data_IF_294332776326
#
_entry.id   IF_294332776326
#
_cell.length_a   1.000
_cell.length_b   1.000
_cell.length_c   1.000
_cell.angle_alpha   90.00
_cell.angle_beta   90.00
_cell.angle_gamma   90.00
#
_symmetry.space_group_name_H-M   'P 1'
#
loop_
_entity.id
_entity.type
_entity.pdbx_description
1 polymer ?
#
# COMPACT_ATOMS: atom_id res chain seq x y z
N UNK A 1 5.95 7.56 3.73
CA UNK A 1 4.83 7.17 4.06
C UNK A 1 3.83 8.16 3.94
N UNK A 2 3.01 8.17 3.10
CA UNK A 2 1.46 8.81 2.12
C UNK A 2 0.42 7.95 3.18
N UNK A 3 -0.27 8.44 3.88
CA UNK A 3 -1.57 8.02 4.50
C UNK A 3 -2.49 8.80 3.59
N UNK A 4 -3.80 8.15 3.06
CA UNK A 4 -4.97 8.12 2.48
C UNK A 4 -6.17 7.74 3.35
N UNK A 5 -7.18 8.98 3.11
CA UNK A 5 -8.32 8.96 4.08
C UNK A 5 -9.29 8.34 3.39
N UNK A 6 -10.36 7.45 3.74
CA UNK A 6 -11.25 6.69 3.41
C UNK A 6 -11.17 5.60 3.52
N UNK A 7 -11.95 4.58 4.28
CA UNK A 7 -12.04 3.18 4.44
C UNK A 7 -13.65 2.70 4.99
N UNK A 8 -13.93 1.74 4.27
CA UNK A 8 -15.37 1.57 4.41
C UNK A 8 -15.33 0.21 5.58
N UNK A 9 -14.35 -0.43 5.51
CA UNK A 9 -13.71 -1.52 6.23
C UNK A 9 -14.35 -1.34 7.37
N UNK A 10 -13.85 -0.37 8.37
CA UNK A 10 -13.97 -0.17 9.70
C UNK A 10 -13.70 -1.43 10.47
N UNK A 11 -12.88 -1.64 10.65
CA UNK A 11 -12.06 -3.02 11.02
C UNK A 11 -12.20 -2.69 12.78
N UNK A 12 -12.79 -3.63 13.17
CA UNK A 12 -12.56 -3.47 14.73
C UNK A 12 -10.54 -3.45 15.11
N UNK A 13 -10.59 -2.24 16.17
CA UNK A 13 -9.58 -2.06 16.66
C UNK A 13 -8.89 -1.62 15.60
N UNK A 14 -8.84 -0.72 14.65
CA UNK A 14 -8.17 -0.59 13.43
C UNK A 14 -6.94 0.52 14.12
N UNK A 15 -5.88 0.69 13.58
CA UNK A 15 -5.01 1.38 14.10
C UNK A 15 -4.91 2.91 13.73
N UNK A 16 -5.48 3.24 12.64
CA UNK A 16 -5.95 4.01 11.82
C UNK A 16 -7.19 4.61 11.22
N UNK A 17 -8.35 4.42 12.70
CA UNK A 17 -9.67 4.75 12.74
C UNK A 17 -9.96 6.46 12.04
N UNK A 18 -9.11 6.83 12.50
CA UNK A 18 -9.31 8.42 12.22
C UNK A 18 -9.35 8.44 10.75
N UNK A 19 -8.59 7.64 10.27
CA UNK A 19 -8.71 7.46 8.05
C UNK A 19 -9.71 7.08 7.80
N UNK A 20 -10.65 6.89 8.71
CA UNK A 20 -11.75 5.71 7.61
C UNK A 20 -12.96 7.46 7.45
N UNK A 21 -12.62 8.49 8.00
CA UNK A 21 -13.30 9.39 6.65
C UNK A 21 -12.80 9.49 5.91
N UNK A 22 -13.57 10.42 5.11
CA UNK A 22 -12.62 10.55 3.26
C UNK A 22 -12.46 11.85 3.38
N UNK A 23 -13.28 13.02 4.30
CA UNK A 23 -13.08 14.02 4.36
C UNK A 23 -11.73 14.78 5.30
N UNK A 24 -10.94 13.38 6.25
CA UNK A 24 -10.14 13.59 7.23
C UNK A 24 -8.94 14.13 6.81
N UNK A 25 -8.72 14.14 5.72
CA UNK A 25 -7.21 14.51 5.10
C UNK A 25 -7.16 15.67 4.13
N UNK A 26 -6.12 16.20 3.91
CA UNK A 26 -5.89 17.40 2.94
C UNK A 26 -6.09 16.93 1.95
N UNK A 27 -6.77 17.93 1.09
CA UNK A 27 -6.45 17.58 -0.53
C UNK A 27 -5.34 17.39 -1.07
N UNK A 28 -5.21 16.49 -2.47
CA UNK A 28 -3.91 16.16 -3.09
C UNK A 28 -3.79 17.23 -3.99
N UNK A 29 -2.58 17.17 -4.04
CA UNK A 29 -2.50 18.29 -5.35
C UNK A 29 -1.31 18.00 -5.78
N UNK A 30 -1.05 19.00 -6.96
CA UNK A 30 0.21 18.86 -7.84
C UNK A 30 1.64 19.28 -6.46
N UNK A 31 1.40 20.38 -5.77
CA UNK A 31 2.18 20.74 -5.03
C UNK A 31 2.52 19.53 -3.89
N UNK A 32 1.76 18.93 -3.22
CA UNK A 32 1.75 17.45 -2.53
C UNK A 32 2.45 16.41 -3.59
N UNK A 33 2.49 16.27 -4.60
CA UNK A 33 3.05 15.42 -5.25
C UNK A 33 4.35 15.66 -5.76
N UNK A 34 4.92 17.24 -5.66
CA UNK A 34 5.84 17.44 -5.66
C UNK A 34 6.63 16.95 -4.30
N UNK A 35 6.10 17.32 -3.54
CA UNK A 35 7.56 17.31 -1.70
C UNK A 35 6.76 15.73 -1.62
N UNK A 36 6.64 14.79 -2.37
CA UNK A 36 6.60 13.66 -2.03
C UNK A 36 7.65 13.26 -2.95
N UNK A 37 8.11 13.60 -4.28
CA UNK A 37 9.53 13.37 -4.96
C UNK A 37 10.72 13.86 -4.54
N UNK A 38 10.62 15.81 -3.71
CA UNK A 38 11.37 16.07 -3.03
C UNK A 38 12.33 15.30 -2.27
N UNK A 39 11.45 14.63 -0.82
CA UNK A 39 11.34 13.78 0.14
C UNK A 39 12.28 13.01 -0.49
N UNK A 40 11.56 11.83 -1.66
CA UNK A 40 11.64 10.61 -2.38
C UNK A 40 13.66 10.60 -2.89
N UNK A 41 13.88 12.01 -3.09
CA UNK A 41 15.00 12.77 -3.89
C UNK A 41 16.64 12.23 -3.24
N UNK A 42 16.45 11.35 -2.59
CA UNK A 42 17.69 11.25 -1.19
C UNK A 42 18.39 10.09 -1.38
N UNK A 43 19.28 9.44 -1.15
CA UNK A 43 20.12 8.40 -1.68
C UNK A 43 19.68 6.99 -0.39
N UNK A 44 19.17 7.73 0.78
CA UNK A 44 18.89 7.13 1.79
C UNK A 44 17.52 6.32 1.93
N UNK A 45 16.51 7.18 1.02
CA UNK A 45 15.58 6.48 1.20
C UNK A 45 15.22 5.33 0.18
N UNK A 46 14.66 4.36 0.34
CA UNK A 46 15.09 3.29 -0.22
C UNK A 46 13.39 3.01 -0.69
N UNK A 47 12.37 3.77 -0.24
CA UNK A 47 11.35 3.43 -1.19
C UNK A 47 9.61 4.36 -0.43
N UNK A 48 8.76 3.45 -0.44
CA UNK A 48 7.73 4.22 -0.74
C UNK A 48 6.54 3.88 0.12
N UNK A 49 5.51 4.09 1.23
CA UNK A 49 4.43 2.98 1.51
C UNK A 49 3.58 4.06 1.36
N UNK A 50 2.90 3.44 1.14
CA UNK A 50 1.20 3.83 0.57
C UNK A 50 0.07 3.00 1.81
N UNK A 51 -0.78 3.85 2.39
CA UNK A 51 -1.30 3.29 4.38
C UNK A 51 -2.32 4.38 4.45
N UNK A 52 -3.17 4.05 5.13
CA UNK A 52 -4.11 5.12 5.93
C UNK A 52 -5.13 4.12 6.27
N UNK A 53 -6.27 4.92 5.42
CA UNK A 53 -7.57 4.33 5.36
C UNK A 53 -7.61 2.98 4.47
N UNK A 54 -8.19 3.22 3.19
CA UNK A 54 -8.24 2.05 1.91
C UNK A 54 -7.42 2.61 0.80
N UNK A 55 -6.22 2.73 0.09
CA UNK A 55 -5.89 2.96 -1.10
C UNK A 55 -7.05 2.64 -1.81
N UNK A 56 -7.22 1.36 -2.23
CA UNK A 56 -8.38 0.85 -3.21
C UNK A 56 -9.47 0.83 -3.34
N UNK A 57 -10.06 1.75 -2.35
CA UNK A 57 -11.29 3.04 -2.62
C UNK A 57 -11.64 3.16 -3.63
N UNK A 58 -12.94 3.16 -4.22
CA UNK A 58 -12.75 4.19 -5.39
C UNK A 58 -12.41 5.46 -5.56
N UNK A 59 -12.50 5.97 -4.85
CA UNK A 59 -12.58 7.43 -4.70
C UNK A 59 -11.22 7.93 -4.70
N UNK A 60 -10.22 6.80 -4.37
CA UNK A 60 -8.79 7.08 -3.87
C UNK A 60 -8.02 6.40 -5.39
N UNK A 61 -8.81 5.65 -6.27
CA UNK A 61 -7.98 4.85 -6.89
C UNK A 61 -7.14 5.66 -8.30
N UNK A 62 -7.95 6.33 -9.09
CA UNK A 62 -7.05 7.51 -10.24
C UNK A 62 -5.97 8.70 -9.23
N UNK A 63 -6.50 9.15 -8.12
CA UNK A 63 -4.89 9.30 -7.61
C UNK A 63 -3.63 8.73 -6.92
N UNK A 64 -3.67 7.37 -6.62
CA UNK A 64 -3.15 6.26 -6.34
C UNK A 64 -2.43 5.55 -7.31
N UNK A 65 -3.06 5.67 -8.76
CA UNK A 65 -2.92 5.32 -9.84
C UNK A 65 -1.25 6.52 -10.27
N UNK A 66 -2.04 7.70 -10.31
CA UNK A 66 -1.13 9.00 -10.66
C UNK A 66 0.16 8.89 -9.70
N UNK A 67 0.23 8.92 -8.74
CA UNK A 67 0.94 9.26 -7.51
C UNK A 67 2.39 7.88 -7.33
N UNK A 68 1.93 6.64 -7.97
CA UNK A 68 2.58 5.30 -8.04
C UNK A 68 3.37 5.51 -8.98
N UNK A 69 2.74 5.73 -10.47
CA UNK A 69 3.02 5.59 -11.66
C UNK A 69 3.99 7.04 -11.90
N UNK A 70 3.85 7.98 -11.04
CA UNK A 70 4.71 9.11 -10.96
C UNK A 70 6.49 8.88 -9.84
N UNK A 71 5.89 8.14 -9.09
CA UNK A 71 6.91 7.62 -8.49
C UNK A 71 8.59 7.02 -9.15
N UNK A 72 7.41 5.66 -9.47
CA UNK A 72 8.10 4.47 -10.62
C UNK A 72 8.76 5.30 -12.05
N UNK A 73 8.21 5.88 -12.73
CA UNK A 73 8.70 7.39 -13.73
C UNK A 73 10.20 8.09 -12.99
N UNK A 74 10.07 8.27 -11.57
CA UNK A 74 11.39 9.69 -11.04
C UNK A 74 12.39 8.71 -10.41
N UNK A 75 11.82 7.32 -10.16
CA UNK A 75 12.31 6.29 -9.12
C UNK A 75 12.07 4.98 -9.39
N UNK A 76 12.96 4.56 -10.69
CA UNK A 76 12.52 2.96 -10.89
C UNK A 76 13.00 1.73 -10.09
N UNK A 77 14.41 2.25 -9.62
CA UNK A 77 14.89 1.59 -8.26
C UNK A 77 14.58 1.42 -7.35
N UNK A 78 13.46 2.57 -6.60
CA UNK A 78 12.87 2.48 -5.46
C UNK A 78 11.71 1.60 -5.21
N UNK A 79 11.41 1.06 -3.92
CA UNK A 79 10.34 -0.02 -3.90
C UNK A 79 9.62 0.61 -3.47
N UNK A 80 7.86 0.30 -3.84
CA UNK A 80 6.52 0.62 -3.47
C UNK A 80 6.01 -0.34 -2.57
N UNK A 81 5.65 -0.01 -1.12
CA UNK A 81 4.82 -0.40 -0.33
C UNK A 81 3.59 -0.34 -0.31
N UNK A 82 2.38 -0.91 -0.65
CA UNK A 82 1.28 -1.22 -0.16
C UNK A 82 0.14 -1.92 0.45
N UNK A 83 -0.37 -1.12 1.60
CA UNK A 83 -1.33 -1.79 2.79
C UNK A 83 -2.70 -1.80 2.07
N UNK A 84 -3.64 -2.70 2.27
CA UNK A 84 -4.90 -2.73 1.95
C UNK A 84 -5.34 -3.70 2.46
N UNK A 85 -6.60 -3.74 2.80
CA UNK A 85 -8.00 -4.35 3.65
C UNK A 85 -8.43 -5.09 2.39
N UNK A 86 -8.14 -4.84 1.40
CA UNK A 86 -8.61 -6.17 0.16
C UNK A 86 -7.32 -7.26 0.27
N UNK A 87 -7.62 -8.40 -0.29
CA UNK A 87 -6.99 -8.91 -1.38
C UNK A 87 -6.34 -9.35 -2.34
N UNK A 88 -5.60 -9.87 -2.20
CA UNK A 88 -5.00 -9.75 -4.04
C UNK A 88 -5.88 -9.88 -4.43
N UNK A 89 -6.68 -11.53 -5.00
CA UNK A 89 -7.35 -11.94 -5.51
C UNK A 89 -8.20 -10.83 -5.90
N UNK A 90 -8.86 -10.16 -4.95
CA UNK A 90 -9.97 -9.31 -5.43
C UNK A 90 -9.48 -8.14 -6.04
N UNK A 91 -8.26 -7.59 -5.82
CA UNK A 91 -7.31 -6.34 -6.50
C UNK A 91 -7.13 -6.90 -8.09
N UNK A 92 -6.94 -8.44 -8.52
CA UNK A 92 -6.07 -8.29 -9.36
C UNK A 92 -7.22 -8.35 -10.98
N UNK A 93 -8.37 -8.72 -10.50
CA UNK A 93 -9.61 -8.38 -11.43
C UNK A 93 -9.45 -6.57 -12.45
N UNK A 94 -9.64 -5.37 -10.72
CA UNK A 94 -10.12 -4.45 -11.26
C UNK A 94 -8.84 -3.37 -11.14
N UNK A 95 -7.72 -3.79 -10.24
CA UNK A 95 -6.96 -2.86 -10.07
C UNK A 95 -5.32 -3.45 -10.27
N UNK A 96 -5.57 -4.46 -11.90
CA UNK A 96 -3.90 -4.51 -12.19
C UNK A 96 -2.91 -3.23 -12.77
N UNK A 97 -3.96 -2.00 -13.80
CA UNK A 97 -3.40 -1.12 -13.60
C UNK A 97 -2.54 -0.38 -12.52
N UNK A 98 -2.87 -0.48 -11.25
CA UNK A 98 -2.23 -0.13 -10.15
C UNK A 98 -1.18 -1.27 -9.79
N UNK A 99 -1.33 -2.23 -9.03
CA UNK A 99 -0.91 -3.10 -9.01
C UNK A 99 0.69 -3.49 -9.18
N UNK A 100 0.49 -3.02 -11.15
CA UNK A 100 1.78 -2.92 -11.77
C UNK A 100 3.07 -2.33 -11.40
N UNK A 101 2.60 -0.86 -10.49
CA UNK A 101 3.51 0.04 -9.83
C UNK A 101 3.85 -0.47 -8.62
N UNK A 102 3.40 -1.09 -7.53
CA UNK A 102 3.07 -1.53 -6.30
C UNK A 102 4.91 -2.84 -6.27
N UNK A 103 5.48 -3.25 -5.51
CA UNK A 103 6.65 -4.36 -5.23
C UNK A 103 6.09 -4.93 -4.07
N UNK A 104 5.37 -4.19 -3.11
CA UNK A 104 5.07 -5.59 -2.32
C UNK A 104 3.46 -4.78 -1.12
N UNK A 105 2.68 -5.65 -1.84
CA UNK A 105 1.27 -5.87 -1.20
C UNK A 105 1.01 -6.08 0.37
N UNK A 106 1.17 -5.61 1.30
CA UNK A 106 0.49 -6.55 2.44
C UNK A 106 -1.25 -5.95 2.57
N UNK A 107 -1.69 -7.52 2.40
CA UNK A 107 -3.23 -7.52 1.74
C UNK A 107 -3.89 -8.64 3.05
N UNK A 108 -5.31 -7.73 3.13
CA UNK A 108 -6.16 -8.49 3.94
C UNK A 108 -6.53 -7.44 5.47
N UNK A 109 -7.79 -7.72 5.17
CA UNK A 109 -8.85 -6.67 6.49
C UNK A 109 -7.61 -7.01 7.74
N UNK A 110 -7.53 -5.96 8.99
CA UNK A 110 -7.14 -5.83 9.98
C UNK A 110 -8.12 -6.98 10.66
N UNK A 111 -7.98 -7.75 11.32
CA UNK A 111 -8.44 -8.80 12.10
C UNK A 111 -8.23 -8.80 13.78
N UNK A 112 -9.29 -8.23 15.12
CA UNK A 112 -8.48 -7.86 15.82
C UNK A 112 -8.19 -9.31 17.02
N UNK A 113 -8.92 -10.24 16.50
CA UNK A 113 -8.39 -11.50 16.94
C UNK A 113 -7.68 -12.03 16.39
N UNK A 114 -6.70 -11.60 15.75
CA UNK A 114 -5.53 -11.95 15.05
C UNK A 114 -4.80 -10.96 14.97
N UNK A 115 -4.95 -10.12 16.33
CA UNK A 115 -3.51 -9.11 16.25
C UNK A 115 -2.30 -9.77 17.31
N UNK A 116 -1.46 -9.04 16.71
CA UNK A 116 0.27 -9.61 17.04
C UNK A 116 1.38 -8.75 17.09
N UNK A 117 1.32 -7.75 17.83
CA UNK A 117 2.42 -7.29 17.99
C UNK A 117 3.94 -7.07 17.44
N UNK A 118 3.82 -8.82 17.61
CA UNK A 118 5.62 -8.73 17.30
C UNK A 118 5.53 -9.66 15.52
N UNK A 119 4.57 -9.16 14.40
CA UNK A 119 4.78 -9.18 13.59
C UNK A 119 5.50 -8.43 12.44
N UNK A 120 6.19 -7.85 11.90
CA UNK A 120 6.68 -6.94 10.85
C UNK A 120 6.14 -6.74 9.40
N UNK A 121 5.66 -5.40 9.74
CA UNK A 121 5.03 -4.71 8.59
C UNK A 121 3.64 -5.70 8.22
N UNK A 122 2.85 -5.69 9.58
CA UNK A 122 1.36 -6.35 9.57
C UNK A 122 0.89 -6.43 10.86
N UNK A 123 -0.44 -5.92 10.74
CA UNK A 123 -1.05 -5.92 11.88
C UNK A 123 -1.81 -7.56 12.39
N UNK A 124 -1.92 -8.16 11.47
CA UNK A 124 -3.02 -9.38 11.95
C UNK A 124 -2.33 -10.60 11.47
N UNK A 125 -2.51 -12.19 12.11
CA UNK A 125 -1.51 -13.07 11.35
C UNK A 125 -2.28 -13.37 9.93
N UNK A 126 -3.48 -12.56 9.44
CA UNK A 126 -3.99 -13.21 8.44
C UNK A 126 -3.36 -12.24 7.13
N UNK A 127 -3.13 -11.33 7.69
CA UNK A 127 -2.34 -10.36 6.64
C UNK A 127 -1.21 -11.42 6.07
N UNK A 128 -1.01 -11.33 4.46
CA UNK A 128 0.00 -11.91 3.70
C UNK A 128 0.85 -10.63 3.34
N UNK A 129 2.37 -10.76 3.12
CA UNK A 129 3.25 -10.02 2.44
C UNK A 129 3.42 -10.33 0.91
N UNK A 130 3.02 -9.61 0.35
CA UNK A 130 2.98 -10.21 -1.29
C UNK A 130 4.10 -9.70 -2.18
N UNK A 131 4.57 -10.67 -3.01
CA UNK A 131 5.28 -9.74 -4.06
C UNK A 131 4.71 -10.25 -5.12
N UNK A 132 4.22 -8.74 -5.25
CA UNK A 132 3.25 -8.34 -6.92
C UNK A 132 3.70 -8.81 -7.78
N UNK A 133 5.12 -8.13 -8.21
CA UNK A 133 5.71 -8.77 -9.52
C UNK A 133 5.48 -10.29 -9.94
N UNK A 134 5.88 -10.87 -9.00
CA UNK A 134 6.28 -12.55 -9.00
C UNK A 134 4.52 -12.94 -9.58
N UNK A 135 3.71 -12.56 -8.56
CA UNK A 135 2.51 -12.90 -7.88
C UNK A 135 1.59 -12.30 -9.30
N UNK A 136 1.85 -11.62 -10.27
CA UNK A 136 0.85 -11.02 -11.64
C UNK A 136 1.98 -12.08 -12.35
N UNK A 137 2.69 -12.42 -12.62
CA UNK A 137 3.61 -12.89 -14.00
C UNK A 137 2.79 -14.59 -13.72
N UNK A 138 3.52 -15.00 -12.40
CA UNK A 138 2.70 -16.77 -12.02
C UNK A 138 1.06 -17.07 -11.95
N UNK A 139 0.64 -15.95 -12.01
CA UNK A 139 -1.25 -15.70 -11.47
C UNK A 139 -1.39 -16.18 -10.45
N UNK A 140 -0.59 -16.49 -9.70
CA UNK A 140 -0.97 -16.82 -8.40
C UNK A 140 0.02 -16.16 -7.53
N UNK A 141 -0.38 -15.97 -5.63
CA UNK A 141 0.18 -15.52 -5.01
C UNK A 141 1.27 -15.93 -4.24
N UNK A 142 2.50 -15.31 -4.38
CA UNK A 142 3.77 -15.45 -4.09
C UNK A 142 4.19 -14.58 -2.86
N UNK A 143 4.05 -14.97 -1.65
CA UNK A 143 4.30 -14.25 -0.15
C UNK A 143 6.03 -14.36 0.13
N UNK A 144 5.73 -13.38 0.37
CA UNK A 144 7.32 -12.75 0.55
C UNK A 144 8.16 -13.60 2.23
N UNK A 145 9.04 -13.99 2.37
CA UNK A 145 9.98 -14.07 3.72
C UNK A 145 10.46 -13.49 4.71
N UNK A 146 10.23 -13.64 5.91
CA UNK A 146 11.48 -12.72 6.58
C UNK A 146 12.39 -12.19 6.27
N UNK A 147 13.49 -12.98 5.57
CA UNK A 147 15.07 -12.36 4.89
C UNK A 147 14.63 -12.09 3.69
N UNK A 148 13.67 -12.06 3.06
CA UNK A 148 13.10 -11.13 1.42
C UNK A 148 12.98 -9.72 1.81
N UNK A 149 12.13 -9.75 2.96
CA UNK A 149 11.65 -8.12 3.42
C UNK A 149 12.73 -7.23 3.44
N UNK A 150 13.96 -7.72 3.72
CA UNK A 150 15.06 -6.22 3.72
C UNK A 150 15.49 -6.41 2.50
N UNK A 151 15.69 -7.16 1.53
CA UNK A 151 15.58 -6.61 0.21
C UNK A 151 14.61 -5.70 -0.68
N UNK A 152 13.44 -5.17 0.27
CA UNK A 152 12.73 -4.17 -0.39
C UNK A 152 12.55 -3.17 0.18
#
# INVERSE_FOLDING_TARGET
SLFVSGCRRHCKDCFNSETWDFCYGNEFTDDTMNEIITAMDKEYIKGFSLLGGEPFEKENRVAVQYILKTIKEHFPNKTVWCYSGFTFEELVGECEDILKYIDVLVDGAFVAEKKNLKLKFRGSENQRIINVKKSLEDKTVTELTEGEYDEY
#
